data_IF_201871510784
#
_entry.id   IF_201871510784
#
_cell.length_a   1.000
_cell.length_b   1.000
_cell.length_c   1.000
_cell.angle_alpha   90.00
_cell.angle_beta   90.00
_cell.angle_gamma   90.00
#
_symmetry.space_group_name_H-M   'P 1'
#
loop_
_entity.id
_entity.type
_entity.pdbx_description
1 polymer ?
2 non-polymer ?
3 water ?
#
# COMPACT_ATOMS: atom_id res chain seq x y z
N UNK A 4 20.93 6.89 -3.86
CA UNK A 4 20.63 8.30 -4.13
C UNK A 4 19.99 9.00 -2.93
N UNK A 5 18.74 8.65 -2.64
CA UNK A 5 18.15 8.94 -1.34
C UNK A 5 18.58 7.79 -0.45
N UNK A 6 19.41 8.09 0.56
CA UNK A 6 19.94 7.00 1.40
C UNK A 6 18.88 6.37 2.29
N UNK A 7 18.76 5.05 2.22
CA UNK A 7 17.91 4.31 3.15
C UNK A 7 18.78 3.62 4.18
N UNK A 8 18.67 4.05 5.43
CA UNK A 8 19.48 3.51 6.50
C UNK A 8 18.66 2.53 7.33
N UNK A 9 19.33 1.76 8.17
CA UNK A 9 18.63 0.87 9.09
C UNK A 9 19.33 0.87 10.44
N UNK A 10 18.70 1.51 11.42
CA UNK A 10 19.28 1.66 12.75
C UNK A 10 18.51 0.84 13.78
N UNK A 11 19.10 -0.27 14.21
CA UNK A 11 18.48 -1.15 15.20
C UNK A 11 17.13 -1.68 14.72
N UNK A 12 17.13 -2.32 13.55
CA UNK A 12 15.93 -2.92 12.96
C UNK A 12 14.83 -1.94 12.56
N UNK A 13 15.12 -0.64 12.64
CA UNK A 13 14.18 0.36 12.16
C UNK A 13 14.66 0.97 10.85
N UNK A 14 13.74 1.17 9.91
CA UNK A 14 14.09 1.84 8.67
C UNK A 14 14.12 3.35 8.89
N UNK A 15 15.21 3.99 8.46
CA UNK A 15 15.37 5.43 8.64
C UNK A 15 15.67 6.13 7.32
N UNK A 16 14.87 7.14 7.00
CA UNK A 16 15.03 7.87 5.74
C UNK A 16 14.87 9.38 5.93
N UNK A 17 15.79 10.13 5.35
CA UNK A 17 15.70 11.59 5.33
C UNK A 17 15.67 12.06 3.88
N UNK A 18 14.60 12.76 3.52
CA UNK A 18 14.44 13.24 2.15
C UNK A 18 14.90 14.69 2.01
N UNK A 19 15.84 14.93 1.10
CA UNK A 19 16.37 16.27 0.87
C UNK A 19 15.65 16.91 -0.32
N UNK A 20 16.02 18.13 -0.69
CA UNK A 20 15.34 18.82 -1.79
C UNK A 20 15.71 18.21 -3.14
N UNK A 21 14.70 17.99 -3.98
CA UNK A 21 14.88 17.20 -5.19
C UNK A 21 14.47 17.95 -6.46
N UNK A 22 15.00 17.46 -7.58
CA UNK A 22 14.83 18.06 -8.89
C UNK A 22 14.32 17.00 -9.84
N UNK A 23 15.09 15.93 -10.01
CA UNK A 23 14.64 14.79 -10.81
C UNK A 23 13.42 14.19 -10.13
N UNK A 24 12.29 14.13 -10.82
CA UNK A 24 11.15 13.42 -10.26
C UNK A 24 11.64 12.01 -10.00
N UNK A 25 12.41 11.53 -10.97
CA UNK A 25 12.77 10.12 -11.12
C UNK A 25 13.84 9.63 -10.15
N UNK A 26 14.06 10.36 -9.06
CA UNK A 26 14.88 9.84 -7.97
C UNK A 26 14.00 9.59 -6.76
N UNK A 27 12.85 10.26 -6.73
CA UNK A 27 11.84 9.99 -5.72
C UNK A 27 11.28 8.61 -5.98
N UNK A 28 10.97 8.36 -7.24
CA UNK A 28 10.49 7.06 -7.69
C UNK A 28 11.54 5.97 -7.46
N UNK A 29 12.79 6.26 -7.80
CA UNK A 29 13.88 5.33 -7.53
C UNK A 29 13.92 5.02 -6.04
N UNK A 30 13.65 6.05 -5.24
CA UNK A 30 13.63 5.93 -3.78
C UNK A 30 12.44 5.10 -3.29
N UNK A 31 11.24 5.46 -3.74
CA UNK A 31 10.01 4.76 -3.37
C UNK A 31 10.05 3.29 -3.75
N UNK A 32 10.41 3.01 -5.00
CA UNK A 32 10.52 1.63 -5.47
C UNK A 32 11.52 0.88 -4.62
N UNK A 33 12.65 1.53 -4.37
CA UNK A 33 13.71 0.93 -3.58
C UNK A 33 13.27 0.72 -2.13
N UNK A 34 12.58 1.71 -1.55
CA UNK A 34 12.15 1.59 -0.16
C UNK A 34 11.14 0.46 -0.01
N UNK A 35 10.10 0.49 -0.83
CA UNK A 35 9.06 -0.53 -0.81
C UNK A 35 9.60 -1.93 -1.12
N UNK A 36 10.72 -1.99 -1.83
CA UNK A 36 11.36 -3.27 -2.10
C UNK A 36 12.05 -3.76 -0.83
N UNK A 37 12.63 -2.82 -0.10
CA UNK A 37 13.35 -3.10 1.14
C UNK A 37 12.43 -3.52 2.30
N UNK A 38 11.35 -2.78 2.50
CA UNK A 38 10.45 -3.02 3.63
C UNK A 38 9.55 -4.24 3.41
N UNK A 39 9.80 -4.98 2.33
CA UNK A 39 9.01 -6.16 2.01
C UNK A 39 9.87 -7.42 1.93
N UNK A 40 11.13 -7.24 1.55
CA UNK A 40 12.04 -8.35 1.39
C UNK A 40 12.52 -8.94 2.71
N UNK A 41 12.87 -8.08 3.66
CA UNK A 41 13.39 -8.54 4.95
C UNK A 41 12.77 -7.77 6.14
N UNK A 42 12.67 -8.44 7.29
CA UNK A 42 11.98 -7.92 8.47
C UNK A 42 12.46 -6.54 8.96
N UNK A 43 11.55 -5.81 9.61
CA UNK A 43 11.83 -4.51 10.20
C UNK A 43 10.86 -4.18 11.33
N UNK A 44 11.19 -3.18 12.14
CA UNK A 44 10.34 -2.82 13.28
C UNK A 44 9.48 -1.59 13.01
N UNK A 45 9.89 -0.79 12.03
CA UNK A 45 9.15 0.40 11.68
C UNK A 45 9.88 1.25 10.66
N UNK A 46 9.31 2.40 10.32
CA UNK A 46 9.88 3.26 9.30
C UNK A 46 9.72 4.74 9.65
N UNK A 47 10.84 5.42 9.85
CA UNK A 47 10.83 6.86 10.10
C UNK A 47 11.31 7.63 8.87
N UNK A 48 10.47 8.51 8.36
CA UNK A 48 10.84 9.35 7.22
C UNK A 48 10.79 10.82 7.59
N UNK A 49 11.89 11.53 7.34
CA UNK A 49 11.99 12.95 7.67
C UNK A 49 11.96 13.81 6.42
N UNK A 50 11.09 14.81 6.42
CA UNK A 50 10.94 15.72 5.28
C UNK A 50 11.20 17.17 5.69
N UNK A 51 12.13 17.36 6.62
CA UNK A 51 12.45 18.70 7.11
C UNK A 51 13.18 19.53 6.06
N UNK A 52 13.94 18.86 5.20
CA UNK A 52 14.70 19.54 4.16
C UNK A 52 13.81 20.02 3.02
N UNK A 53 12.52 19.69 3.09
CA UNK A 53 11.58 20.11 2.05
C UNK A 53 10.78 21.34 2.48
N UNK A 54 10.98 22.45 1.78
CA UNK A 54 10.27 23.69 2.08
C UNK A 54 8.87 23.73 1.45
N UNK A 55 8.69 22.97 0.37
CA UNK A 55 7.38 22.79 -0.24
C UNK A 55 7.18 21.32 -0.57
N UNK A 56 5.97 20.96 -1.00
CA UNK A 56 5.73 19.59 -1.44
C UNK A 56 4.93 19.52 -2.74
N UNK A 57 5.48 18.81 -3.71
CA UNK A 57 4.77 18.49 -4.94
C UNK A 57 3.55 17.66 -4.57
N UNK A 58 2.65 17.43 -5.51
CA UNK A 58 1.63 16.42 -5.28
C UNK A 58 2.34 15.09 -5.43
N UNK A 59 3.38 15.11 -6.25
CA UNK A 59 4.19 13.93 -6.52
C UNK A 59 4.83 13.39 -5.24
N UNK A 60 5.39 14.28 -4.43
CA UNK A 60 5.97 13.88 -3.15
C UNK A 60 4.87 13.49 -2.18
N UNK A 61 3.83 14.31 -2.13
CA UNK A 61 2.69 14.08 -1.25
C UNK A 61 2.03 12.73 -1.49
N UNK A 62 1.89 12.35 -2.76
CA UNK A 62 1.20 11.11 -3.11
C UNK A 62 2.10 9.88 -2.97
N UNK A 63 3.42 10.08 -3.03
CA UNK A 63 4.35 8.99 -2.77
C UNK A 63 4.38 8.71 -1.28
N UNK A 64 4.35 9.79 -0.50
CA UNK A 64 4.29 9.69 0.95
C UNK A 64 3.00 9.02 1.42
N UNK A 65 1.91 9.24 0.69
CA UNK A 65 0.65 8.57 1.02
C UNK A 65 0.76 7.10 0.68
N UNK A 66 1.39 6.82 -0.46
CA UNK A 66 1.54 5.46 -0.96
C UNK A 66 2.33 4.58 0.01
N UNK A 67 3.34 5.17 0.65
CA UNK A 67 4.16 4.45 1.61
C UNK A 67 3.45 4.31 2.96
N UNK A 68 2.61 5.29 3.30
CA UNK A 68 1.85 5.24 4.54
C UNK A 68 0.80 4.14 4.48
N UNK A 69 0.18 4.00 3.31
CA UNK A 69 -0.86 2.99 3.09
C UNK A 69 -0.30 1.58 2.94
N UNK A 70 0.92 1.46 2.43
CA UNK A 70 1.53 0.14 2.24
C UNK A 70 2.15 -0.40 3.52
N UNK A 71 2.65 0.49 4.37
CA UNK A 71 3.19 0.07 5.66
C UNK A 71 2.06 -0.35 6.57
N UNK A 72 0.93 0.35 6.45
CA UNK A 72 -0.27 0.00 7.19
C UNK A 72 -0.75 -1.39 6.78
N UNK A 73 -0.42 -1.76 5.55
CA UNK A 73 -0.78 -3.07 5.01
C UNK A 73 0.23 -4.15 5.38
N UNK A 74 1.44 -3.73 5.72
CA UNK A 74 2.50 -4.66 6.09
C UNK A 74 2.66 -4.74 7.60
N UNK A 75 1.85 -3.97 8.32
CA UNK A 75 1.92 -3.92 9.77
C UNK A 75 3.20 -3.24 10.22
N UNK A 76 3.65 -2.27 9.44
CA UNK A 76 4.88 -1.56 9.74
C UNK A 76 4.59 -0.20 10.35
N UNK A 77 4.98 -0.01 11.62
CA UNK A 77 4.86 1.31 12.25
C UNK A 77 5.54 2.37 11.39
N UNK A 78 4.88 3.52 11.22
CA UNK A 78 5.40 4.56 10.34
C UNK A 78 5.27 5.95 10.95
N UNK A 79 6.39 6.67 11.00
CA UNK A 79 6.41 8.03 11.52
C UNK A 79 6.95 9.00 10.49
N UNK A 80 6.21 10.09 10.27
CA UNK A 80 6.67 11.17 9.41
C UNK A 80 7.15 12.33 10.28
N UNK A 81 8.37 12.81 10.02
CA UNK A 81 8.96 13.86 10.84
C UNK A 81 9.44 15.04 10.01
N UNK A 82 9.69 16.16 10.68
CA UNK A 82 10.16 17.37 10.03
C UNK A 82 9.07 18.16 9.32
N UNK A 83 7.88 18.22 9.92
CA UNK A 83 6.75 18.87 9.27
C UNK A 83 6.55 20.34 9.70
N UNK A 84 5.88 21.11 8.85
CA UNK A 84 5.95 22.57 8.93
C UNK A 84 4.59 23.27 8.98
N UNK A 85 4.55 24.57 8.62
CA UNK A 85 3.32 25.25 8.18
C UNK A 85 2.97 24.88 6.74
N UNK A 86 3.76 25.38 5.79
CA UNK A 86 3.51 25.17 4.36
C UNK A 86 3.69 23.73 3.87
N UNK A 87 3.85 22.77 4.78
CA UNK A 87 3.89 21.36 4.40
C UNK A 87 2.68 20.64 4.97
N UNK A 88 2.45 20.84 6.26
CA UNK A 88 1.32 20.25 6.96
C UNK A 88 0.00 20.59 6.28
N UNK A 89 -0.10 21.81 5.77
CA UNK A 89 -1.33 22.28 5.13
C UNK A 89 -1.62 21.59 3.79
N UNK A 90 -0.61 21.52 2.93
CA UNK A 90 -0.77 20.87 1.64
C UNK A 90 -0.85 19.35 1.79
N UNK A 91 -0.23 18.82 2.84
CA UNK A 91 -0.30 17.39 3.12
C UNK A 91 -1.71 16.97 3.53
N UNK A 92 -2.31 17.70 4.46
CA UNK A 92 -3.69 17.45 4.84
C UNK A 92 -4.61 17.72 3.66
N UNK A 93 -4.22 18.69 2.84
CA UNK A 93 -4.98 19.06 1.65
C UNK A 93 -5.12 17.88 0.71
N UNK A 94 -4.00 17.47 0.13
CA UNK A 94 -4.00 16.39 -0.85
C UNK A 94 -4.42 15.03 -0.28
N UNK A 95 -4.80 14.99 1.00
CA UNK A 95 -5.38 13.80 1.59
C UNK A 95 -4.57 12.99 2.59
N UNK A 96 -3.63 13.62 3.31
CA UNK A 96 -2.91 12.89 4.36
C UNK A 96 -3.58 13.01 5.74
N UNK A 97 -4.14 11.91 6.24
CA UNK A 97 -4.70 11.92 7.60
C UNK A 97 -3.53 12.07 8.57
N UNK A 98 -3.17 13.32 8.85
CA UNK A 98 -2.06 13.64 9.74
C UNK A 98 -2.41 13.37 11.19
N UNK A 99 -3.70 13.45 11.50
CA UNK A 99 -4.19 13.29 12.86
C UNK A 99 -4.20 11.84 13.34
N UNK A 100 -4.39 10.92 12.40
CA UNK A 100 -4.35 9.51 12.71
C UNK A 100 -3.03 8.89 12.28
N UNK A 101 -2.07 9.76 11.96
CA UNK A 101 -0.74 9.36 11.50
C UNK A 101 0.24 9.67 12.62
N UNK A 102 1.23 8.81 12.81
CA UNK A 102 2.26 9.07 13.81
C UNK A 102 3.22 10.10 13.23
N UNK A 103 3.33 11.25 13.90
CA UNK A 103 4.24 12.29 13.46
C UNK A 103 5.13 12.75 14.61
N UNK A 104 6.35 13.13 14.27
CA UNK A 104 7.30 13.62 15.26
C UNK A 104 8.02 14.86 14.74
N UNK A 105 8.74 15.53 15.63
CA UNK A 105 9.42 16.78 15.30
C UNK A 105 10.74 16.57 14.56
N UNK A 106 11.49 15.53 14.96
CA UNK A 106 12.75 15.20 14.31
C UNK A 106 13.00 13.69 14.23
N UNK A 107 14.13 13.31 13.65
CA UNK A 107 14.48 11.90 13.46
C UNK A 107 14.59 11.14 14.78
N UNK A 108 14.85 11.86 15.87
CA UNK A 108 15.03 11.24 17.18
C UNK A 108 13.68 10.96 17.85
N UNK A 109 12.82 11.97 17.86
CA UNK A 109 11.49 11.85 18.46
C UNK A 109 10.69 10.76 17.76
N UNK A 110 10.98 10.56 16.47
CA UNK A 110 10.32 9.53 15.69
C UNK A 110 10.81 8.15 16.08
N UNK A 111 12.12 7.99 16.18
CA UNK A 111 12.71 6.73 16.61
C UNK A 111 12.15 6.32 17.97
N UNK A 112 12.13 7.27 18.90
CA UNK A 112 11.58 7.04 20.23
C UNK A 112 10.10 6.68 20.16
N UNK A 113 9.40 7.22 19.16
CA UNK A 113 7.96 7.00 19.02
C UNK A 113 7.64 5.65 18.38
N UNK A 114 8.56 5.16 17.56
CA UNK A 114 8.46 3.81 17.02
C UNK A 114 8.88 2.79 18.07
N UNK A 115 9.06 3.24 19.30
CA UNK A 115 9.52 2.35 20.37
C UNK A 115 8.59 2.25 21.58
N UNK A 116 7.53 3.04 21.57
CA UNK A 116 6.46 2.82 22.52
C UNK A 116 5.35 1.98 21.86
N UNK A 117 5.68 0.70 21.69
CA UNK A 117 4.83 -0.27 21.01
C UNK A 117 5.48 -1.65 21.00
N UNK B 6 -6.93 4.88 -3.67
CA UNK B 6 -6.26 4.74 -4.96
C UNK B 6 -5.65 3.36 -5.15
N UNK B 7 -4.72 3.22 -6.09
CA UNK B 7 -4.04 1.94 -6.31
C UNK B 7 -2.58 2.01 -5.87
N UNK B 8 -2.10 0.92 -5.30
CA UNK B 8 -0.71 0.82 -4.86
C UNK B 8 0.08 -0.13 -5.77
N UNK B 9 1.41 -0.09 -5.70
CA UNK B 9 2.25 -0.97 -6.50
C UNK B 9 3.61 -1.19 -5.85
N UNK B 10 3.91 -2.44 -5.52
CA UNK B 10 5.21 -2.79 -4.97
C UNK B 10 5.86 -3.91 -5.78
N UNK B 11 7.05 -3.64 -6.32
CA UNK B 11 7.89 -4.68 -6.90
C UNK B 11 7.45 -5.21 -8.27
N UNK B 12 6.65 -4.43 -8.99
CA UNK B 12 6.05 -4.87 -10.25
C UNK B 12 4.70 -5.51 -9.97
N UNK B 13 4.30 -5.49 -8.71
CA UNK B 13 3.04 -6.09 -8.29
C UNK B 13 2.00 -5.03 -7.93
N UNK B 14 0.85 -5.08 -8.60
CA UNK B 14 -0.24 -4.16 -8.32
C UNK B 14 -0.98 -4.58 -7.06
N UNK B 15 -1.38 -3.60 -6.25
CA UNK B 15 -2.10 -3.88 -5.02
C UNK B 15 -3.36 -3.04 -4.91
N UNK B 16 -4.51 -3.70 -4.92
CA UNK B 16 -5.77 -3.03 -4.65
C UNK B 16 -6.21 -3.33 -3.23
N UNK B 17 -6.07 -2.35 -2.34
CA UNK B 17 -6.60 -2.49 -1.00
C UNK B 17 -8.06 -2.06 -1.03
N UNK B 18 -8.93 -2.85 -0.41
CA UNK B 18 -10.36 -2.60 -0.51
C UNK B 18 -10.99 -2.19 0.82
N UNK B 19 -11.83 -1.16 0.78
CA UNK B 19 -12.47 -0.64 1.98
C UNK B 19 -14.00 -0.55 1.83
N UNK B 20 -14.69 -0.36 2.95
CA UNK B 20 -16.15 -0.31 2.97
C UNK B 20 -16.72 0.88 2.19
N UNK B 21 -15.85 1.72 1.66
CA UNK B 21 -16.27 2.85 0.83
C UNK B 21 -16.46 2.40 -0.62
N UNK B 22 -16.29 1.10 -0.85
CA UNK B 22 -16.39 0.53 -2.19
C UNK B 22 -17.80 0.59 -2.77
N UNK B 23 -18.79 0.51 -1.89
CA UNK B 23 -20.20 0.48 -2.27
C UNK B 23 -20.69 1.81 -2.85
N UNK B 24 -19.78 2.59 -3.42
CA UNK B 24 -20.13 3.94 -3.83
C UNK B 24 -19.82 4.24 -5.29
N UNK B 25 -19.39 3.21 -6.00
CA UNK B 25 -19.31 3.25 -7.45
C UNK B 25 -19.91 1.95 -7.98
N UNK B 26 -20.09 1.85 -9.29
CA UNK B 26 -20.64 0.63 -9.87
C UNK B 26 -19.52 -0.36 -10.16
N UNK B 27 -19.87 -1.63 -10.14
CA UNK B 27 -18.88 -2.64 -10.37
C UNK B 27 -18.15 -2.33 -11.64
N UNK B 28 -18.90 -1.89 -12.63
CA UNK B 28 -18.41 -1.58 -13.95
C UNK B 28 -17.56 -0.36 -13.94
N UNK B 29 -17.89 0.57 -13.12
CA UNK B 29 -17.05 1.75 -12.94
C UNK B 29 -15.75 1.35 -12.27
N UNK B 30 -15.84 0.36 -11.38
CA UNK B 30 -14.68 -0.15 -10.67
C UNK B 30 -13.73 -0.88 -11.61
N UNK B 31 -14.28 -1.75 -12.44
CA UNK B 31 -13.47 -2.52 -13.38
C UNK B 31 -12.77 -1.60 -14.39
N UNK B 32 -13.51 -0.64 -14.93
CA UNK B 32 -12.94 0.36 -15.83
C UNK B 32 -11.89 1.21 -15.12
N UNK B 33 -12.04 1.38 -13.82
CA UNK B 33 -11.09 2.15 -13.03
C UNK B 33 -9.82 1.35 -12.77
N UNK B 34 -9.98 0.05 -12.54
CA UNK B 34 -8.85 -0.82 -12.25
C UNK B 34 -8.03 -1.12 -13.50
N UNK B 35 -8.70 -1.23 -14.64
CA UNK B 35 -8.02 -1.49 -15.90
C UNK B 35 -7.25 -0.26 -16.39
N UNK B 36 -7.71 0.92 -16.00
CA UNK B 36 -7.02 2.17 -16.31
C UNK B 36 -5.64 2.12 -15.68
N UNK B 37 -5.58 1.55 -14.48
CA UNK B 37 -4.39 1.59 -13.63
C UNK B 37 -3.35 0.49 -13.87
N UNK B 38 -3.80 -0.70 -14.26
CA UNK B 38 -2.90 -1.84 -14.28
C UNK B 38 -2.61 -2.39 -15.67
N UNK B 39 -3.18 -1.76 -16.70
CA UNK B 39 -2.91 -2.18 -18.07
C UNK B 39 -2.07 -1.15 -18.79
N UNK B 40 -1.85 0.00 -18.16
CA UNK B 40 -0.95 1.00 -18.70
C UNK B 40 0.39 0.33 -18.92
N UNK B 41 1.08 0.05 -17.81
CA UNK B 41 2.23 -0.84 -17.81
C UNK B 41 1.88 -2.10 -17.03
N UNK B 42 1.99 -3.25 -17.69
CA UNK B 42 1.62 -4.54 -17.10
C UNK B 42 2.45 -4.83 -15.85
N UNK B 43 1.96 -5.75 -15.03
CA UNK B 43 2.65 -6.15 -13.82
C UNK B 43 2.89 -7.64 -13.78
N UNK B 44 3.69 -8.09 -12.82
CA UNK B 44 3.91 -9.52 -12.63
C UNK B 44 2.78 -10.19 -11.85
N UNK B 45 1.78 -9.40 -11.44
CA UNK B 45 0.73 -9.91 -10.58
C UNK B 45 -0.17 -8.86 -9.97
N UNK B 46 -1.17 -9.31 -9.22
CA UNK B 46 -2.14 -8.43 -8.60
C UNK B 46 -2.56 -8.98 -7.24
N UNK B 47 -2.36 -8.18 -6.20
CA UNK B 47 -2.81 -8.54 -4.86
C UNK B 47 -4.04 -7.71 -4.51
N UNK B 48 -5.13 -8.38 -4.14
CA UNK B 48 -6.30 -7.69 -3.63
C UNK B 48 -6.43 -7.91 -2.14
N UNK B 49 -6.42 -6.82 -1.38
CA UNK B 49 -6.53 -6.93 0.07
C UNK B 49 -7.92 -6.50 0.53
N UNK B 50 -8.60 -7.39 1.24
CA UNK B 50 -9.90 -7.09 1.81
C UNK B 50 -9.85 -7.21 3.33
N UNK B 51 -8.72 -6.80 3.90
CA UNK B 51 -8.50 -6.92 5.34
C UNK B 51 -9.31 -5.88 6.11
N UNK B 52 -9.71 -4.81 5.43
CA UNK B 52 -10.51 -3.77 6.05
C UNK B 52 -11.99 -4.13 6.07
N UNK B 53 -12.32 -5.33 5.60
CA UNK B 53 -13.72 -5.75 5.51
C UNK B 53 -14.13 -6.73 6.61
N UNK B 54 -14.94 -6.25 7.54
CA UNK B 54 -15.53 -7.09 8.57
C UNK B 54 -16.84 -7.67 8.06
N UNK B 55 -17.47 -6.95 7.13
CA UNK B 55 -18.75 -7.36 6.57
C UNK B 55 -18.74 -7.35 5.04
N UNK B 56 -19.09 -8.48 4.44
CA UNK B 56 -19.23 -8.58 3.00
C UNK B 56 -20.70 -8.71 2.62
N UNK B 57 -21.08 -8.07 1.52
CA UNK B 57 -22.44 -8.19 1.01
C UNK B 57 -22.44 -8.66 -0.44
N UNK B 58 -23.60 -8.61 -1.08
CA UNK B 58 -23.72 -9.07 -2.45
C UNK B 58 -22.88 -8.24 -3.42
N UNK B 59 -22.75 -6.95 -3.13
CA UNK B 59 -22.01 -6.03 -3.99
C UNK B 59 -20.51 -6.35 -4.01
N UNK B 60 -19.95 -6.60 -2.83
CA UNK B 60 -18.54 -6.93 -2.69
C UNK B 60 -18.17 -8.24 -3.41
N UNK B 61 -18.94 -9.29 -3.17
CA UNK B 61 -18.70 -10.59 -3.79
C UNK B 61 -18.68 -10.44 -5.31
N UNK B 62 -19.60 -9.63 -5.82
CA UNK B 62 -19.69 -9.35 -7.25
C UNK B 62 -18.38 -8.76 -7.78
N UNK B 63 -17.89 -7.72 -7.11
CA UNK B 63 -16.63 -7.08 -7.49
C UNK B 63 -15.47 -8.07 -7.43
N UNK B 64 -15.34 -8.77 -6.30
CA UNK B 64 -14.27 -9.75 -6.12
C UNK B 64 -14.29 -10.81 -7.21
N UNK B 65 -15.49 -11.28 -7.55
CA UNK B 65 -15.65 -12.25 -8.63
C UNK B 65 -15.20 -11.65 -9.96
N UNK B 66 -15.56 -10.39 -10.18
CA UNK B 66 -15.23 -9.69 -11.42
C UNK B 66 -13.74 -9.41 -11.54
N UNK B 67 -13.14 -8.90 -10.47
CA UNK B 67 -11.72 -8.54 -10.48
C UNK B 67 -10.83 -9.77 -10.66
N UNK B 68 -11.20 -10.87 -10.01
CA UNK B 68 -10.45 -12.12 -10.09
C UNK B 68 -10.41 -12.64 -11.52
N UNK B 69 -11.50 -12.38 -12.25
CA UNK B 69 -11.61 -12.78 -13.65
C UNK B 69 -10.88 -11.79 -14.55
N UNK B 70 -10.98 -10.50 -14.23
CA UNK B 70 -10.26 -9.48 -14.98
C UNK B 70 -8.78 -9.82 -14.97
N UNK B 71 -8.30 -10.24 -13.81
CA UNK B 71 -6.91 -10.60 -13.60
C UNK B 71 -6.42 -11.64 -14.60
N UNK B 72 -7.00 -12.84 -14.53
CA UNK B 72 -6.61 -13.93 -15.42
C UNK B 72 -6.80 -13.56 -16.89
N UNK B 73 -7.80 -12.74 -17.18
CA UNK B 73 -8.04 -12.27 -18.54
C UNK B 73 -6.83 -11.51 -19.05
N UNK B 74 -6.08 -10.92 -18.12
CA UNK B 74 -4.89 -10.14 -18.44
C UNK B 74 -3.64 -11.00 -18.31
N UNK B 75 -3.83 -12.29 -18.02
CA UNK B 75 -2.73 -13.20 -17.78
C UNK B 75 -1.99 -12.83 -16.50
N UNK B 76 -2.75 -12.38 -15.51
CA UNK B 76 -2.18 -11.83 -14.30
C UNK B 76 -2.29 -12.78 -13.11
N UNK B 77 -1.14 -13.22 -12.57
CA UNK B 77 -1.12 -13.95 -11.29
C UNK B 77 -1.84 -13.14 -10.22
N UNK B 78 -2.26 -13.78 -9.13
CA UNK B 78 -3.35 -13.21 -8.37
C UNK B 78 -3.52 -13.80 -6.96
N UNK B 79 -3.46 -12.95 -5.94
CA UNK B 79 -3.75 -13.37 -4.57
C UNK B 79 -4.88 -12.54 -3.97
N UNK B 80 -5.83 -13.22 -3.33
CA UNK B 80 -6.83 -12.54 -2.52
C UNK B 80 -6.39 -12.63 -1.05
N UNK B 81 -6.02 -11.49 -0.47
CA UNK B 81 -5.42 -11.47 0.86
C UNK B 81 -6.27 -10.74 1.88
N UNK B 82 -6.16 -11.16 3.14
CA UNK B 82 -6.82 -10.49 4.25
C UNK B 82 -8.23 -10.99 4.55
N UNK B 83 -8.52 -12.25 4.25
CA UNK B 83 -9.87 -12.78 4.45
C UNK B 83 -10.11 -13.29 5.86
N UNK B 84 -11.04 -12.65 6.57
CA UNK B 84 -11.55 -13.21 7.82
C UNK B 84 -12.18 -14.55 7.47
N UNK B 85 -11.90 -15.59 8.27
CA UNK B 85 -12.48 -16.91 7.97
C UNK B 85 -13.99 -16.84 7.88
N UNK B 86 -14.58 -15.85 8.55
CA UNK B 86 -16.03 -15.67 8.55
C UNK B 86 -16.52 -15.10 7.23
N UNK B 87 -15.85 -14.04 6.77
CA UNK B 87 -16.21 -13.38 5.53
C UNK B 87 -15.80 -14.19 4.30
N UNK B 88 -15.36 -15.43 4.52
CA UNK B 88 -14.91 -16.28 3.42
C UNK B 88 -15.93 -17.36 3.04
N UNK B 89 -16.65 -17.89 4.02
CA UNK B 89 -17.75 -18.80 3.76
C UNK B 89 -18.83 -18.06 2.99
N UNK B 90 -19.19 -16.89 3.52
CA UNK B 90 -20.12 -15.98 2.86
C UNK B 90 -19.77 -15.81 1.39
N UNK B 91 -18.56 -15.32 1.13
CA UNK B 91 -18.07 -15.12 -0.23
C UNK B 91 -18.30 -16.34 -1.13
N UNK B 92 -18.06 -17.54 -0.60
CA UNK B 92 -18.24 -18.75 -1.39
C UNK B 92 -19.72 -19.11 -1.52
N UNK B 93 -20.49 -18.80 -0.48
CA UNK B 93 -21.93 -19.02 -0.49
C UNK B 93 -22.57 -18.17 -1.57
N UNK B 94 -21.97 -17.00 -1.81
CA UNK B 94 -22.52 -16.04 -2.75
C UNK B 94 -21.92 -16.16 -4.15
N UNK B 95 -21.08 -17.17 -4.36
CA UNK B 95 -20.54 -17.46 -5.68
C UNK B 95 -19.06 -17.22 -5.92
N UNK B 96 -18.30 -16.81 -4.91
CA UNK B 96 -16.86 -16.66 -5.10
C UNK B 96 -16.14 -18.00 -4.92
N UNK B 97 -15.80 -18.64 -6.04
CA UNK B 97 -15.15 -19.94 -5.98
C UNK B 97 -13.72 -19.76 -5.49
N UNK B 98 -13.56 -19.75 -4.17
CA UNK B 98 -12.27 -19.47 -3.54
C UNK B 98 -11.27 -20.61 -3.71
N UNK B 99 -11.78 -21.84 -3.83
CA UNK B 99 -10.91 -23.01 -3.97
C UNK B 99 -10.07 -22.94 -5.24
N UNK B 100 -10.62 -22.33 -6.29
CA UNK B 100 -9.90 -22.14 -7.53
C UNK B 100 -8.81 -21.09 -7.46
N UNK B 101 -9.02 -20.07 -6.63
CA UNK B 101 -8.06 -18.96 -6.54
C UNK B 101 -7.16 -19.03 -5.31
N UNK B 102 -6.02 -18.35 -5.40
CA UNK B 102 -5.03 -18.30 -4.34
C UNK B 102 -5.41 -17.29 -3.25
N UNK B 103 -5.12 -17.66 -2.00
CA UNK B 103 -5.38 -16.80 -0.85
C UNK B 103 -4.16 -16.71 0.06
N UNK B 104 -4.02 -15.59 0.75
CA UNK B 104 -2.93 -15.38 1.71
C UNK B 104 -3.40 -14.53 2.89
N UNK B 105 -2.65 -14.59 3.99
CA UNK B 105 -3.04 -13.95 5.25
C UNK B 105 -3.02 -12.41 5.20
N UNK B 106 -2.00 -11.85 4.56
CA UNK B 106 -1.89 -10.40 4.43
C UNK B 106 -1.12 -10.00 3.17
N UNK B 107 -0.89 -8.70 2.99
CA UNK B 107 -0.18 -8.22 1.81
C UNK B 107 1.19 -8.87 1.65
N UNK B 108 1.85 -9.13 2.78
CA UNK B 108 3.21 -9.66 2.80
C UNK B 108 3.29 -11.12 2.35
N UNK B 109 2.49 -11.98 2.97
CA UNK B 109 2.50 -13.40 2.64
C UNK B 109 2.08 -13.60 1.20
N UNK B 110 1.13 -12.78 0.75
CA UNK B 110 0.67 -12.81 -0.62
C UNK B 110 1.76 -12.40 -1.59
N UNK B 111 2.48 -11.33 -1.25
CA UNK B 111 3.60 -10.89 -2.07
C UNK B 111 4.66 -11.98 -2.13
N UNK B 112 4.89 -12.64 -1.00
CA UNK B 112 5.85 -13.74 -0.94
C UNK B 112 5.40 -14.93 -1.78
N UNK B 113 4.10 -15.18 -1.81
CA UNK B 113 3.56 -16.30 -2.58
C UNK B 113 3.67 -16.04 -4.08
N UNK B 114 3.35 -14.81 -4.48
CA UNK B 114 3.39 -14.42 -5.89
C UNK B 114 4.79 -14.42 -6.52
N UNK B 115 5.83 -14.32 -5.70
CA UNK B 115 7.20 -14.24 -6.20
C UNK B 115 8.07 -15.43 -5.81
N UNK B 116 7.92 -15.92 -4.59
CA UNK B 116 8.57 -17.16 -4.17
C UNK B 116 7.90 -18.33 -4.86
N UNK B 117 7.25 -18.02 -5.98
CA UNK B 117 6.67 -19.02 -6.85
C UNK B 117 7.31 -18.83 -8.21
N UNK B 118 8.05 -17.73 -8.34
CA UNK B 118 8.81 -17.44 -9.56
C UNK B 118 10.31 -17.75 -9.41
N UNK B 119 10.66 -18.46 -8.34
CA UNK B 119 12.00 -19.02 -8.15
C UNK B 119 11.84 -20.50 -7.82
X LIG C 1 -4.14 17.56 12.22
X LIG D 1 -4.56 -17.65 4.45
#
# INVERSE_FOLDING_TARGET
>A
MSSRVPILKVDDYWVVAIEETLHDQSVIQFKEELLHNITGVAGKGLVIDISALEVVDSFVTRVLIEISRLAELLGLPFVLTGIKPAVAITLTEMGLDLRGMATALNLQKGLDKLKNLARMEQR
>B
MSSRVPILKVDDYWVVAIEETLHDQSVIQFKEELLHNITGVAGKGLVIDISALEVVDSFVTRVLIEISRLAELLGLPFVLTGIKPAVAITLTEMGLDLRGMATALNLQKGLDKLKNLARMEQR
>C hetero
1 IOD I
>D hetero
1 IOD I
#
